data_IF_748828523630
#
_entry.id   IF_748828523630
#
_cell.length_a   1.000
_cell.length_b   1.000
_cell.length_c   1.000
_cell.angle_alpha   90.00
_cell.angle_beta   90.00
_cell.angle_gamma   90.00
#
_symmetry.space_group_name_H-M   'P 1'
#
loop_
_entity.id
_entity.type
_entity.pdbx_description
1 polymer ?
#
# COMPACT_ATOMS: atom_id res chain seq x y z
N UNK A 1 11.13 13.58 6.59
CA UNK A 1 10.71 12.56 5.73
C UNK A 1 10.68 11.08 6.20
N UNK A 2 11.75 10.33 6.40
CA UNK A 2 11.20 8.44 6.91
C UNK A 2 10.52 8.87 8.06
N UNK A 3 9.62 9.54 8.80
CA UNK A 3 8.83 9.63 9.76
C UNK A 3 7.53 9.91 9.62
N UNK A 4 7.63 10.83 8.22
CA UNK A 4 6.05 10.76 7.99
C UNK A 4 5.41 10.61 6.80
N UNK A 5 6.68 9.16 6.33
CA UNK A 5 6.23 7.60 5.55
C UNK A 5 5.36 6.79 6.03
N UNK A 6 5.97 6.64 7.32
CA UNK A 6 4.94 6.07 8.58
C UNK A 6 3.84 6.17 8.51
N UNK A 7 3.23 7.28 8.82
CA UNK A 7 1.82 7.45 8.83
C UNK A 7 1.33 6.71 7.48
N UNK A 8 1.40 6.13 6.68
CA UNK A 8 0.83 5.59 5.79
C UNK A 8 0.92 4.11 5.79
N UNK A 9 1.75 3.73 6.69
CA UNK A 9 1.57 2.23 6.90
C UNK A 9 0.22 1.88 7.56
N UNK A 10 -0.86 1.13 7.38
CA UNK A 10 -1.70 0.98 7.86
C UNK A 10 -1.78 -0.22 8.90
N UNK A 11 -2.53 -0.23 10.17
CA UNK A 11 -2.64 -0.60 11.35
C UNK A 11 -2.52 -2.48 10.91
N UNK A 12 -3.38 -2.64 9.70
CA UNK A 12 -2.94 -3.94 9.07
C UNK A 12 -1.32 -4.49 8.82
N UNK A 13 -1.03 -3.78 8.08
CA UNK A 13 0.26 -3.99 7.67
C UNK A 13 1.45 -3.83 8.73
N UNK A 14 0.96 -2.93 9.75
CA UNK A 14 1.78 -3.09 11.26
C UNK A 14 1.84 -4.28 11.90
N UNK A 15 0.58 -4.80 11.74
CA UNK A 15 0.63 -6.31 12.48
C UNK A 15 1.46 -7.58 11.79
N UNK A 16 1.25 -7.50 10.10
CA UNK A 16 2.26 -8.17 9.60
C UNK A 16 3.48 -7.86 9.57
N UNK A 17 4.06 -7.20 9.90
CA UNK A 17 5.93 -6.76 9.66
C UNK A 17 6.06 -6.95 11.29
N UNK A 18 4.96 -6.51 12.07
CA UNK A 18 4.80 -7.35 13.87
C UNK A 18 4.98 -9.46 13.45
N UNK A 19 4.10 -9.74 13.21
CA UNK A 19 4.47 -11.20 12.57
C UNK A 19 5.21 -11.64 12.32
N UNK A 20 6.12 -10.89 11.31
CA UNK A 20 7.50 -11.53 10.61
C UNK A 20 8.36 -11.33 11.62
N UNK A 21 9.03 -10.57 12.37
CA UNK A 21 9.70 -10.40 13.27
C UNK A 21 9.29 -11.23 14.83
N UNK A 22 8.05 -11.34 14.73
CA UNK A 22 7.95 -11.95 16.43
C UNK A 22 8.24 -13.94 15.77
N UNK A 23 8.04 -14.30 14.49
CA UNK A 23 7.86 -15.59 14.38
C UNK A 23 8.95 -15.93 13.99
N UNK A 24 9.97 -14.87 13.30
CA UNK A 24 11.88 -15.36 13.55
C UNK A 24 12.26 -15.62 14.75
N UNK A 25 12.05 -14.91 15.17
CA UNK A 25 12.21 -14.88 17.42
C UNK A 25 11.51 -16.40 18.08
N UNK A 26 10.73 -16.38 17.09
CA UNK A 26 9.67 -17.52 18.20
C UNK A 26 10.22 -18.76 17.26
N UNK A 27 11.24 -19.10 15.82
CA UNK A 27 11.62 -19.99 15.33
C UNK A 27 12.86 -20.44 16.32
N UNK A 28 13.74 -19.28 16.31
CA UNK A 28 15.06 -18.99 16.64
C UNK A 28 14.95 -19.46 18.31
N UNK A 29 13.76 -19.16 19.01
CA UNK A 29 13.46 -20.03 20.61
C UNK A 29 13.20 -21.16 20.55
N UNK A 30 13.11 -21.90 19.66
CA UNK A 30 12.24 -23.02 19.68
C UNK A 30 13.71 -24.24 19.59
N UNK A 31 14.84 -23.50 18.34
CA UNK A 31 16.38 -24.11 17.88
C UNK A 31 17.25 -23.84 19.32
N UNK A 32 16.91 -23.20 20.03
CA UNK A 32 18.00 -22.79 20.70
C UNK A 32 17.58 -23.53 22.29
N UNK A 33 18.10 -25.26 22.53
CA UNK A 33 17.77 -25.74 23.33
C UNK A 33 18.28 -24.99 24.84
N UNK A 34 17.36 -24.70 25.58
CA UNK A 34 17.24 -23.89 26.88
C UNK A 34 18.34 -24.29 27.57
N UNK A 35 19.38 -23.04 28.20
CA UNK A 35 20.28 -23.43 28.69
C UNK A 35 20.44 -24.31 30.62
N UNK A 36 19.45 -23.51 31.13
CA UNK A 36 18.77 -24.17 31.91
C UNK A 36 17.02 -24.67 31.70
N UNK A 37 17.13 -26.10 32.26
CA UNK A 37 15.38 -26.69 32.13
C UNK A 37 14.57 -25.78 32.67
N UNK A 38 13.17 -25.53 31.65
CA UNK A 38 12.27 -24.32 32.06
C UNK A 38 12.57 -22.96 31.42
N UNK A 39 13.98 -22.50 31.55
CA UNK A 39 14.06 -21.28 30.87
C UNK A 39 13.70 -21.26 29.32
N UNK A 40 12.47 -21.04 28.49
CA UNK A 40 11.96 -20.78 27.74
C UNK A 40 13.06 -19.25 27.55
N UNK A 41 13.22 -18.96 26.13
CA UNK A 41 13.65 -17.02 25.52
C UNK A 41 12.27 -16.64 25.78
N UNK A 42 11.88 -15.93 26.49
CA UNK A 42 10.95 -15.21 26.75
C UNK A 42 10.98 -14.74 25.03
N UNK A 43 10.34 -14.79 24.07
CA UNK A 43 10.20 -14.35 22.75
C UNK A 43 9.85 -12.45 23.19
N UNK A 44 9.34 -12.59 23.75
CA UNK A 44 9.29 -10.68 24.28
C UNK A 44 10.07 -10.49 24.79
N UNK A 45 10.77 -10.51 25.63
CA UNK A 45 11.61 -9.76 26.24
C UNK A 45 12.83 -9.50 25.08
N UNK A 46 13.28 -10.32 24.40
CA UNK A 46 14.23 -10.54 23.65
C UNK A 46 14.06 -9.87 22.39
N UNK A 47 12.83 -10.05 22.03
CA UNK A 47 12.09 -9.05 20.88
C UNK A 47 11.98 -7.69 21.53
N UNK A 48 11.31 -7.26 22.56
CA UNK A 48 11.42 -5.79 23.23
C UNK A 48 13.09 -5.10 23.62
N UNK A 49 13.46 -6.08 23.49
CA UNK A 49 15.07 -5.03 23.76
C UNK A 49 15.82 -4.95 22.71
N UNK A 50 15.88 -6.01 21.88
CA UNK A 50 16.14 -5.28 20.43
C UNK A 50 15.45 -4.34 19.37
N UNK A 51 13.81 -4.11 19.78
CA UNK A 51 13.31 -2.81 19.54
C UNK A 51 13.23 -1.75 20.28
N UNK A 52 14.28 -1.97 21.62
CA UNK A 52 13.92 -0.98 22.47
C UNK A 52 12.80 -0.49 23.42
N UNK A 53 11.86 -1.59 23.21
CA UNK A 53 10.62 -1.06 23.72
C UNK A 53 10.28 -1.78 25.16
N UNK A 54 9.36 -1.52 25.81
CA UNK A 54 8.61 -2.96 27.02
C UNK A 54 8.09 -3.97 26.39
N UNK A 55 8.65 -5.16 27.63
CA UNK A 55 8.13 -6.35 27.07
C UNK A 55 6.78 -6.16 27.23
N UNK A 56 5.98 -5.41 27.63
CA UNK A 56 4.40 -5.17 27.65
C UNK A 56 3.55 -4.49 26.54
N UNK A 57 4.56 -3.68 26.10
CA UNK A 57 4.39 -2.79 24.21
C UNK A 57 3.99 -3.92 23.44
N UNK A 58 5.55 -5.29 23.34
CA UNK A 58 5.61 -6.30 22.54
C UNK A 58 4.14 -7.32 22.86
N UNK A 59 3.45 -7.36 24.35
CA UNK A 59 2.56 -8.63 24.55
C UNK A 59 0.65 -7.31 23.50
N UNK A 60 0.81 -6.32 24.24
CA UNK A 60 -0.15 -5.52 23.69
C UNK A 60 -0.13 -5.42 22.05
N UNK A 61 1.09 -5.34 21.52
CA UNK A 61 0.85 -5.70 19.84
C UNK A 61 0.66 -7.01 19.32
N UNK A 62 0.54 -7.71 20.14
CA UNK A 62 0.63 -9.32 19.41
C UNK A 62 -0.90 -9.47 20.09
N UNK A 63 -1.44 -8.39 20.94
CA UNK A 63 -3.17 -8.73 21.13
C UNK A 63 -3.48 -8.00 20.25
N UNK A 64 -3.19 -7.36 19.60
CA UNK A 64 -3.77 -5.98 18.39
C UNK A 64 -4.21 -5.11 19.59
N UNK A 65 -3.89 -4.55 20.56
CA UNK A 65 -4.40 -3.76 21.26
C UNK A 65 -3.71 -2.29 21.17
N UNK A 66 -2.75 -2.60 20.34
CA UNK A 66 -2.32 -0.81 20.37
C UNK A 66 -1.35 -0.53 19.01
N UNK A 67 -1.27 0.06 18.47
CA UNK A 67 -0.09 0.48 16.78
C UNK A 67 0.64 0.86 17.49
N UNK A 68 1.55 1.38 18.48
CA UNK A 68 2.41 1.52 19.06
C UNK A 68 2.79 3.21 18.15
N UNK A 69 3.85 3.77 19.02
CA UNK A 69 4.58 5.06 17.80
C UNK A 69 5.11 5.40 16.69
N UNK A 70 5.11 6.12 16.35
CA UNK A 70 5.69 5.92 14.55
C UNK A 70 6.96 5.41 15.00
N UNK A 71 8.01 5.74 16.35
CA UNK A 71 9.57 5.49 15.99
C UNK A 71 9.70 4.40 16.44
N UNK A 72 8.21 3.28 17.24
CA UNK A 72 8.49 1.83 17.07
C UNK A 72 7.90 1.07 15.93
N UNK A 73 7.19 1.80 14.95
CA UNK A 73 6.64 1.13 13.94
C UNK A 73 7.98 1.14 12.91
N UNK A 74 9.03 2.59 12.73
CA UNK A 74 9.91 2.42 11.89
C UNK A 74 11.13 1.52 12.46
N UNK A 75 11.27 1.28 13.81
CA UNK A 75 12.06 -0.02 14.50
C UNK A 75 11.84 -1.09 13.73
N UNK A 76 10.66 -1.07 14.35
CA UNK A 76 9.43 -2.88 13.43
C UNK A 76 9.91 -3.00 12.31
N UNK A 77 9.61 -1.92 11.44
CA UNK A 77 10.07 -2.08 10.07
C UNK A 77 11.81 -2.10 9.55
N UNK A 78 12.27 -1.50 10.12
CA UNK A 78 14.05 -1.75 9.71
C UNK A 78 14.47 -3.38 10.58
N UNK A 79 13.62 -3.79 11.41
CA UNK A 79 13.92 -5.37 12.26
C UNK A 79 13.27 -6.05 11.21
N UNK A 80 11.91 -5.93 10.59
CA UNK A 80 11.77 -6.61 9.50
C UNK A 80 12.16 -7.12 8.36
N UNK A 81 12.74 -6.09 7.77
CA UNK A 81 13.81 -6.05 6.59
C UNK A 81 14.76 -6.53 6.81
N UNK A 82 15.55 -6.12 8.23
CA UNK A 82 16.67 -7.16 8.25
C UNK A 82 16.54 -8.44 8.60
N UNK A 83 15.72 -8.86 8.89
CA UNK A 83 15.47 -10.84 9.55
C UNK A 83 14.72 -11.21 7.96
N UNK A 84 13.87 -10.26 7.05
CA UNK A 84 12.80 -11.11 6.58
C UNK A 84 12.58 -10.31 5.23
N UNK A 85 13.77 -9.88 4.70
CA UNK A 85 13.85 -8.19 3.25
C UNK A 85 12.43 -8.51 2.76
N UNK A 86 12.39 -9.82 2.03
CA UNK A 86 11.14 -9.83 1.12
C UNK A 86 10.36 -9.69 0.88
N UNK A 87 9.83 -10.40 2.35
CA UNK A 87 8.23 -11.08 2.95
C UNK A 87 8.02 -9.29 3.37
N UNK A 88 9.09 -8.51 4.28
CA UNK A 88 8.40 -7.64 4.68
C UNK A 88 8.18 -6.55 3.41
N UNK A 89 9.25 -6.56 2.67
CA UNK A 89 9.18 -5.30 0.65
C UNK A 89 7.24 -6.12 0.74
N UNK A 90 7.08 -7.46 0.32
CA UNK A 90 5.97 -8.12 -0.10
C UNK A 90 4.70 -7.14 0.74
N UNK A 91 4.69 -7.44 1.86
CA UNK A 91 3.71 -6.58 2.79
C UNK A 91 3.71 -5.51 2.68
N UNK A 92 4.56 -4.51 2.66
CA UNK A 92 4.77 -3.02 1.78
C UNK A 92 3.80 -2.54 0.52
N UNK A 93 4.46 -3.72 -0.58
CA UNK A 93 4.04 -3.89 -1.79
C UNK A 93 2.45 -3.53 -1.99
N UNK A 94 1.71 -4.84 -1.01
CA UNK A 94 0.41 -5.33 -0.98
C UNK A 94 -0.35 -3.90 -0.16
N UNK A 95 0.70 -2.85 0.77
CA UNK A 95 -0.15 -2.06 1.42
C UNK A 95 -0.35 -0.65 0.37
N UNK A 96 0.68 -0.44 -0.70
CA UNK A 96 0.88 0.48 -1.61
C UNK A 96 -0.30 0.19 -2.92
N UNK A 97 -0.72 -1.12 -3.21
CA UNK A 97 -1.12 -1.46 -3.92
C UNK A 97 -2.85 -1.34 -3.34
N UNK A 98 -2.94 -1.19 -2.07
CA UNK A 98 -4.55 -0.89 -1.69
C UNK A 98 -4.22 0.39 -1.88
N UNK A 99 -3.61 1.19 -1.63
CA UNK A 99 -3.73 2.56 -1.33
C UNK A 99 -3.96 3.41 -2.91
N UNK A 100 -3.00 3.11 -3.73
CA UNK A 100 -3.39 2.91 -5.15
C UNK A 100 -4.59 2.88 -5.81
N UNK A 101 -5.79 1.66 -5.29
CA UNK A 101 -6.95 1.09 -5.67
C UNK A 101 -7.78 2.61 -4.79
N UNK A 102 -7.30 2.79 -3.69
CA UNK A 102 -8.30 4.07 -2.63
C UNK A 102 -8.08 5.58 -3.96
N UNK A 103 -7.54 5.64 -4.67
CA UNK A 103 -6.53 6.90 -5.09
C UNK A 103 -7.47 6.78 -6.26
N UNK A 104 -7.39 5.81 -7.15
CA UNK A 104 -8.31 5.44 -8.90
C UNK A 104 -9.88 5.46 -8.49
N UNK A 105 -10.23 4.95 -6.95
CA UNK A 105 -12.08 5.23 -6.59
C UNK A 105 -11.99 6.61 -6.81
N UNK A 106 -11.36 7.36 -6.02
CA UNK A 106 -11.70 8.87 -5.82
C UNK A 106 -11.58 9.58 -7.00
N UNK A 107 -10.41 9.20 -7.71
CA UNK A 107 -10.24 10.30 -8.79
C UNK A 107 -11.69 9.84 -10.22
N UNK A 108 -12.13 8.64 -10.18
CA UNK A 108 -13.26 8.12 -10.57
C UNK A 108 -14.51 8.66 -10.02
N UNK A 109 -14.65 8.84 -8.72
CA UNK A 109 -15.57 9.50 -7.82
C UNK A 109 -16.01 10.77 -8.23
N UNK A 110 -14.21 11.45 -8.55
CA UNK A 110 -14.45 13.26 -8.58
C UNK A 110 -14.48 13.65 -9.91
N UNK A 111 -14.05 12.85 -11.02
CA UNK A 111 -13.86 12.83 -12.48
C UNK A 111 -12.82 13.59 -12.44
N UNK A 112 -11.99 13.68 -11.61
CA UNK A 112 -10.17 13.73 -12.31
C UNK A 112 -10.01 13.25 -13.55
N UNK A 113 -9.95 13.65 -14.53
CA UNK A 113 -9.49 12.92 -15.86
C UNK A 113 -7.73 12.92 -15.12
N UNK A 114 -7.15 11.55 -15.63
CA UNK A 114 -6.16 11.56 -15.49
C UNK A 114 -5.06 12.60 -16.39
N UNK A 115 -4.38 13.48 -15.75
CA UNK A 115 -3.90 14.63 -16.35
C UNK A 115 -2.91 13.82 -17.45
N UNK A 116 -3.00 13.91 -18.83
CA UNK A 116 -2.58 13.31 -19.42
C UNK A 116 -3.01 12.41 -20.82
N UNK A 117 -4.46 12.43 -20.76
CA UNK A 117 -5.52 12.40 -21.70
C UNK A 117 -5.78 13.96 -22.60
N UNK A 118 -4.96 14.23 -23.11
CA UNK A 118 -5.24 15.27 -24.19
C UNK A 118 -6.54 14.66 -25.20
N UNK A 119 -7.52 15.31 -25.01
CA UNK A 119 -8.51 15.38 -25.85
C UNK A 119 -8.28 15.05 -27.42
N UNK A 120 -7.87 13.29 -28.00
CA UNK A 120 -7.90 13.43 -29.04
C UNK A 120 -9.33 14.13 -29.47
N UNK A 121 -8.80 15.26 -30.65
CA UNK A 121 -9.49 16.32 -31.58
C UNK A 121 -10.14 15.01 -32.09
N UNK A 122 -11.06 14.65 -32.07
CA UNK A 122 -12.20 14.29 -33.49
C UNK A 122 -12.02 14.59 -34.49
N UNK A 123 -11.19 14.52 -35.45
CA UNK A 123 -10.70 15.00 -36.72
C UNK A 123 -12.25 15.14 -37.44
N UNK A 124 -13.51 15.87 -37.07
CA UNK A 124 -14.35 15.86 -37.99
C UNK A 124 -14.09 16.31 -39.46
N UNK A 125 -13.62 14.95 -39.99
CA UNK A 125 -13.63 14.98 -41.48
C UNK A 125 -14.71 15.53 -42.27
N UNK A 126 -14.97 16.86 -43.05
CA UNK A 126 -16.04 17.58 -43.78
C UNK A 126 -16.39 16.97 -44.77
N UNK A 127 -17.37 16.68 -45.04
CA UNK A 127 -17.98 16.23 -45.88
C UNK A 127 -17.74 17.04 -47.06
N UNK A 128 -17.29 16.22 -48.21
CA UNK A 128 -16.83 16.65 -49.89
C UNK A 128 -17.86 17.28 -50.21
N UNK A 129 -18.49 18.56 -50.40
CA UNK A 129 -18.50 19.18 -51.82
C UNK A 129 -18.34 18.84 -52.83
N UNK A 130 -19.35 17.96 -53.43
CA UNK A 130 -19.63 18.11 -54.87
C UNK A 130 -20.86 18.92 -55.92
N UNK A 131 -20.20 19.76 -56.62
CA UNK A 131 -20.83 20.68 -57.16
C UNK A 131 -22.22 19.98 -58.22
N UNK A 132 -22.97 21.51 -57.86
CA UNK A 132 -24.55 21.49 -58.54
C UNK A 132 -24.18 21.59 -60.12
N UNK A 133 -25.49 21.30 -60.76
CA UNK A 133 -25.73 21.78 -61.98
C UNK A 133 -26.91 22.42 -62.40
N UNK A 134 -27.23 23.72 -62.61
CA UNK A 134 -28.08 24.56 -63.38
C UNK A 134 -29.22 24.44 -63.40
N UNK A 135 -29.68 25.18 -62.68
CA UNK A 135 -30.82 25.86 -63.23
C UNK A 135 -32.02 25.40 -64.55
N UNK A 136 -33.38 25.37 -64.44
CA UNK A 136 -34.18 25.39 -65.51
C UNK A 136 -35.64 25.91 -64.80
N UNK A 137 -35.99 26.74 -64.26
CA UNK A 137 -37.49 26.80 -64.00
C UNK A 137 -38.28 27.25 -65.04
N UNK A 138 -39.13 26.37 -64.76
CA UNK A 138 -40.45 26.39 -65.63
C UNK A 138 -41.63 26.48 -64.99
N UNK A 139 -42.65 27.07 -64.18
CA UNK A 139 -43.23 27.08 -63.25
C UNK A 139 -44.62 27.48 -64.51
N UNK A 140 -45.33 26.59 -64.82
CA UNK A 140 -47.37 27.10 -64.72
C UNK A 140 -47.80 25.89 -65.09
N UNK A 141 -48.93 25.37 -64.49
CA UNK A 141 -50.71 26.00 -64.50
C UNK A 141 -51.31 25.86 -65.59
N UNK A 142 -51.76 25.08 -66.27
CA UNK A 142 -52.94 24.78 -66.38
C UNK A 142 -53.81 23.41 -67.20
#
# INVERSE_FOLDING_TARGET
MEKEIIHFITPETRMKLFKIVYNEYWKRSREEKPKKKGARPIVNKALAKDLGVSPQTVKVWKAGRSKGSDECVLKLLEKALELRPEEALEVLREDLRKHKAIVEIMEAKHGFKKVGETPKKEVKEAPKKKPKPTTLKALRRR
#
